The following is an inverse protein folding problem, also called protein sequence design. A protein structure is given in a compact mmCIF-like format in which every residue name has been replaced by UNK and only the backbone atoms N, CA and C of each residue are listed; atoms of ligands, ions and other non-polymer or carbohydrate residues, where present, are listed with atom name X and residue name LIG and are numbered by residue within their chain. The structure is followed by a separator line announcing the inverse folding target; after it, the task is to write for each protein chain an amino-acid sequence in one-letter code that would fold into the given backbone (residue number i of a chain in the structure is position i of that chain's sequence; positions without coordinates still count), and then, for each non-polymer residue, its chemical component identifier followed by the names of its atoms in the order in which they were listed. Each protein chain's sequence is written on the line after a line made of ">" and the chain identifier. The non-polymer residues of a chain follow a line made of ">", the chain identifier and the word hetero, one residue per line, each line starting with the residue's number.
data_IF_297230050220
#
_entry.id   IF_297230050220
#
_cell.length_a   1.000
_cell.length_b   1.000
_cell.length_c   1.000
_cell.angle_alpha   90.00
_cell.angle_beta   90.00
_cell.angle_gamma   90.00
#
_symmetry.space_group_name_H-M   'P 1'
#
loop_
_entity.id
_entity.type
_entity.pdbx_description
1 polymer ?
#
# COMPACT_ATOMS: atom_id res chain seq x y z
N UNK A 1 3.89 2.38 -17.41
CA UNK A 1 4.31 3.12 -16.28
C UNK A 1 6.09 3.21 -16.50
N UNK A 2 6.55 4.57 -16.55
CA UNK A 2 8.16 4.83 -16.66
C UNK A 2 8.34 4.66 -15.00
N UNK A 3 9.55 3.27 -15.22
CA UNK A 3 10.47 3.16 -14.06
C UNK A 3 11.59 4.19 -14.24
N UNK A 4 11.34 4.71 -12.89
CA UNK A 4 12.33 5.38 -12.67
C UNK A 4 12.50 5.98 -11.08
N UNK A 5 12.89 5.32 -9.81
CA UNK A 5 13.45 6.35 -8.52
C UNK A 5 15.35 6.43 -8.94
N UNK A 6 15.54 7.96 -9.09
CA UNK A 6 16.62 8.71 -9.77
C UNK A 6 17.61 8.63 -8.74
N UNK A 7 17.76 8.32 -7.51
CA UNK A 7 18.48 8.30 -6.21
C UNK A 7 19.69 7.62 -5.94
N UNK A 8 18.90 5.96 -6.19
CA UNK A 8 19.95 4.82 -5.63
C UNK A 8 20.03 3.84 -6.77
N UNK A 9 19.68 3.95 -8.13
CA UNK A 9 19.52 2.89 -8.99
C UNK A 9 20.87 2.79 -9.81
N UNK A 10 21.78 1.95 -10.13
CA UNK A 10 22.96 1.15 -10.84
C UNK A 10 22.61 1.21 -12.03
N UNK A 11 21.83 0.50 -12.54
CA UNK A 11 20.67 -0.36 -13.65
C UNK A 11 19.78 0.02 -13.96
N UNK A 12 19.29 -0.22 -15.05
CA UNK A 12 18.04 -0.15 -15.91
C UNK A 12 16.96 -1.13 -15.52
N UNK A 13 16.09 -0.91 -14.06
CA UNK A 13 15.16 -2.08 -13.59
C UNK A 13 15.49 -2.80 -12.17
N UNK A 14 16.04 -1.94 -11.29
CA UNK A 14 16.94 -1.91 -10.06
C UNK A 14 15.78 -2.08 -9.02
N UNK A 15 14.51 -0.39 -9.63
CA UNK A 15 14.10 0.56 -8.89
C UNK A 15 12.80 0.54 -9.93
N UNK A 16 11.29 0.26 -9.27
CA UNK A 16 10.38 1.33 -9.70
C UNK A 16 10.32 2.08 -8.86
N UNK A 17 8.85 3.12 -9.67
CA UNK A 17 8.52 4.14 -9.31
C UNK A 17 7.27 3.68 -8.31
N UNK A 18 6.89 4.58 -7.48
CA UNK A 18 5.64 4.01 -6.75
C UNK A 18 4.54 4.23 -7.74
N UNK A 19 4.21 4.98 -8.95
CA UNK A 19 3.60 5.23 -10.46
C UNK A 19 3.54 3.82 -10.56
N UNK A 20 4.73 3.23 -11.04
CA UNK A 20 4.66 2.08 -11.48
C UNK A 20 3.94 0.62 -10.84
N UNK A 21 3.82 0.40 -9.70
CA UNK A 21 3.98 -0.17 -8.47
C UNK A 21 2.48 0.01 -8.63
N UNK A 22 1.75 1.32 -8.81
CA UNK A 22 0.32 1.14 -8.73
C UNK A 22 -0.36 0.89 -9.97
N UNK A 23 -0.08 1.05 -11.38
CA UNK A 23 0.10 0.55 -12.70
C UNK A 23 -0.32 -1.10 -12.64
N UNK A 24 0.56 -1.46 -12.28
CA UNK A 24 0.95 -3.25 -11.67
C UNK A 24 -0.08 -3.61 -11.01
N UNK A 25 -0.72 -2.90 -9.71
CA UNK A 25 -1.59 -3.31 -8.77
C UNK A 25 -3.11 -2.79 -9.14
N UNK A 26 -3.27 -1.83 -10.24
CA UNK A 26 -4.50 -2.22 -10.54
C UNK A 26 -5.15 -3.01 -12.21
N UNK A 27 -3.91 -3.17 -12.83
CA UNK A 27 -3.56 -3.89 -13.69
C UNK A 27 -4.03 -5.36 -13.33
N UNK A 28 -3.35 -5.83 -12.01
CA UNK A 28 -3.99 -7.06 -11.90
C UNK A 28 -5.48 -7.16 -10.95
N UNK A 29 -6.06 -5.82 -10.52
CA UNK A 29 -7.24 -5.46 -10.39
C UNK A 29 -8.10 -6.08 -11.26
N UNK A 30 -7.55 -5.34 -12.76
CA UNK A 30 -8.45 -5.77 -13.51
C UNK A 30 -8.51 -7.09 -13.82
N UNK A 31 -7.27 -7.55 -13.91
CA UNK A 31 -7.31 -9.06 -14.35
C UNK A 31 -8.18 -9.89 -13.64
N UNK A 32 -7.92 -9.43 -12.52
CA UNK A 32 -9.24 -10.24 -11.53
C UNK A 32 -10.74 -10.06 -11.49
N UNK A 33 -11.06 -8.97 -12.55
CA UNK A 33 -12.37 -8.71 -12.12
C UNK A 33 -12.91 -7.63 -11.75
N UNK A 34 -12.20 -7.04 -10.86
CA UNK A 34 -12.23 -6.27 -9.59
C UNK A 34 -13.09 -4.75 -10.08
N UNK A 35 -14.08 -4.90 -9.61
CA UNK A 35 -14.93 -3.44 -9.83
C UNK A 35 -14.46 -2.55 -9.20
N UNK A 36 -14.15 -1.49 -9.67
CA UNK A 36 -13.69 0.14 -8.98
C UNK A 36 -12.06 -0.57 -8.87
N UNK A 37 -11.27 -1.65 -9.82
CA UNK A 37 -9.77 -1.34 -9.34
C UNK A 37 -9.08 -0.53 -9.82
N UNK A 38 -9.00 0.22 -9.98
CA UNK A 38 -8.52 1.40 -10.72
C UNK A 38 -8.75 2.52 -9.88
N UNK A 39 -9.06 2.43 -8.41
CA UNK A 39 -8.93 3.08 -7.38
C UNK A 39 -8.42 2.44 -6.28
N UNK A 40 -7.55 1.08 -6.56
CA UNK A 40 -7.06 0.46 -5.90
C UNK A 40 -5.12 0.87 -5.67
N UNK A 41 -4.84 1.13 -4.69
CA UNK A 41 -3.81 1.65 -5.01
C UNK A 41 -2.66 1.04 -4.00
N UNK A 42 -1.43 0.21 -4.14
CA UNK A 42 -0.12 0.07 -3.25
C UNK A 42 -0.09 0.10 -1.90
N UNK A 43 -0.59 1.75 -1.51
CA UNK A 43 -0.68 2.00 -0.28
C UNK A 43 -2.30 1.82 0.33
N UNK A 44 -3.20 1.38 -0.38
CA UNK A 44 -4.34 1.42 0.34
C UNK A 44 -4.52 -0.18 0.81
N UNK A 45 -4.01 -1.25 0.21
CA UNK A 45 -3.72 -2.89 0.12
C UNK A 45 -2.87 -2.49 1.80
N UNK A 46 -2.26 -2.09 1.82
CA UNK A 46 -1.35 -1.77 3.26
C UNK A 46 -2.62 -1.60 4.12
N UNK A 47 -3.10 -0.27 4.04
CA UNK A 47 -4.26 0.20 4.19
C UNK A 47 -5.07 -0.88 5.17
N UNK A 48 -5.90 -1.93 4.17
CA UNK A 48 -7.23 -2.22 4.39
C UNK A 48 -6.76 -3.67 5.01
N UNK A 49 -5.20 -4.03 5.23
CA UNK A 49 -5.13 -5.23 6.56
C UNK A 49 -5.13 -4.88 8.38
N UNK A 50 -4.41 -3.26 7.97
CA UNK A 50 -4.55 -3.03 9.40
C UNK A 50 -5.89 -2.46 9.68
N UNK A 51 -6.91 -2.08 8.70
CA UNK A 51 -8.48 -1.76 9.04
C UNK A 51 -9.17 -3.07 9.32
N UNK A 52 -8.81 -3.96 8.82
CA UNK A 52 -9.47 -5.55 9.28
C UNK A 52 -9.13 -5.72 10.86
N UNK A 53 -7.98 -5.63 11.22
CA UNK A 53 -7.59 -6.19 12.35
C UNK A 53 -8.08 -5.25 13.83
N UNK A 54 -8.25 -3.84 12.74
CA UNK A 54 -9.10 -2.84 14.03
C UNK A 54 -10.29 -2.86 13.96
N UNK A 55 -11.04 -3.43 12.62
CA UNK A 55 -12.66 -3.73 12.42
C UNK A 55 -13.01 -5.06 13.38
N UNK A 56 -12.28 -6.02 13.77
CA UNK A 56 -11.94 -7.47 14.35
C UNK A 56 -11.61 -6.58 16.16
N UNK A 57 -11.43 -5.53 15.98
CA UNK A 57 -11.10 -5.22 17.60
C UNK A 57 -9.92 -5.43 18.18
N UNK A 58 -8.60 -5.70 17.12
CA UNK A 58 -7.44 -6.09 17.40
C UNK A 58 -6.65 -4.90 17.12
N UNK A 59 -5.66 -4.81 17.71
CA UNK A 59 -4.45 -3.22 17.64
C UNK A 59 -3.87 -3.56 16.31
N UNK A 60 -3.68 -2.85 14.99
CA UNK A 60 -3.04 -2.63 14.21
C UNK A 60 -2.01 -2.04 14.22
N UNK A 61 -1.06 -1.68 15.59
CA UNK A 61 0.44 -1.16 15.64
C UNK A 61 1.26 -2.48 14.87
N UNK A 62 1.47 -3.25 14.53
CA UNK A 62 2.43 -4.00 14.52
C UNK A 62 2.26 -4.49 12.84
N UNK A 63 0.98 -3.71 12.68
CA UNK A 63 1.22 -3.78 10.79
C UNK A 63 2.18 -2.97 10.21
N UNK A 64 2.52 -1.84 10.45
CA UNK A 64 3.20 -0.77 10.05
C UNK A 64 4.82 -0.54 11.14
N UNK A 65 5.42 0.75 11.00
CA UNK A 65 6.53 1.04 11.52
C UNK A 65 5.85 2.27 12.85
N UNK A 66 4.66 1.37 13.05
CA UNK A 66 4.10 2.55 14.38
C UNK A 66 4.98 2.23 15.74
N UNK A 67 4.74 3.05 16.76
CA UNK A 67 5.18 2.61 17.63
C UNK A 67 3.94 2.73 18.69
N UNK A 68 3.98 1.93 19.66
CA UNK A 68 2.75 1.49 20.96
C UNK A 68 2.35 3.11 20.79
N UNK A 69 1.18 3.37 20.89
CA UNK A 69 -0.11 4.41 21.06
C UNK A 69 0.19 5.25 20.61
N UNK A 70 0.40 4.74 19.10
CA UNK A 70 0.79 6.05 17.84
C UNK A 70 -0.26 6.77 17.64
N UNK A 71 0.02 7.72 17.94
CA UNK A 71 -1.45 8.97 17.42
C UNK A 71 -2.50 8.78 15.48
N UNK A 72 -1.28 7.85 14.16
CA UNK A 72 -1.64 7.64 13.67
C UNK A 72 -2.54 6.40 14.08
N UNK A 73 -2.00 5.91 14.50
CA UNK A 73 -3.00 4.26 14.76
C UNK A 73 -4.31 4.68 15.24
N UNK A 74 -4.67 5.78 16.21
CA UNK A 74 -5.55 6.22 17.28
C UNK A 74 -6.58 6.91 16.05
N UNK A 75 -5.85 7.73 15.33
CA UNK A 75 -6.63 8.96 14.59
C UNK A 75 -7.26 8.04 13.47
N UNK A 76 -6.73 6.84 12.62
CA UNK A 76 -7.00 6.59 11.59
C UNK A 76 -7.64 5.14 11.54
N UNK A 77 -7.36 4.43 12.54
CA UNK A 77 -8.14 3.26 12.61
C UNK A 77 -8.62 2.61 13.65
N UNK A 78 -8.43 3.24 14.80
CA UNK A 78 -9.55 3.27 16.14
C UNK A 78 -10.41 4.47 16.57
#
# INVERSE_FOLDING_TARGET
>A
GRLQSRITATERGDHVTGDAINDWVRGRARQAGITGGEKITAHGLRRGGAQAIADAGGDPTAQGRWKAGSAVVKREYL
#
